data_IF_577004616215
#
_entry.id   IF_577004616215
#
_cell.length_a   1.000
_cell.length_b   1.000
_cell.length_c   1.000
_cell.angle_alpha   90.00
_cell.angle_beta   90.00
_cell.angle_gamma   90.00
#
_symmetry.space_group_name_H-M   'P 1'
#
loop_
_entity.id
_entity.type
_entity.pdbx_description
1 polymer ?
#
# COMPACT_ATOMS: atom_id res chain seq x y z
N UNK A 1 -13.43 -1.38 -16.82
CA UNK A 1 -12.95 -0.15 -16.09
C UNK A 1 -12.46 -0.99 -14.74
N UNK A 2 -11.08 -0.93 -13.99
CA UNK A 2 -10.94 -1.96 -13.30
C UNK A 2 -11.31 -1.62 -11.73
N UNK A 3 -11.52 -2.68 -11.00
CA UNK A 3 -12.12 -2.60 -9.77
C UNK A 3 -11.13 -1.91 -8.34
N UNK A 4 -11.67 -1.34 -8.03
CA UNK A 4 -10.88 -0.39 -6.79
C UNK A 4 -10.02 -1.23 -5.84
N UNK A 5 -10.37 -2.50 -5.15
CA UNK A 5 -10.07 -3.51 -4.57
C UNK A 5 -8.90 -4.08 -5.61
N UNK A 6 -9.36 -4.49 -6.54
CA UNK A 6 -8.19 -4.79 -7.39
C UNK A 6 -6.90 -4.16 -7.60
N UNK A 7 -7.12 -2.56 -8.09
CA UNK A 7 -6.00 -1.78 -7.84
C UNK A 7 -5.28 -1.50 -6.87
N UNK A 8 -5.77 -1.64 -5.36
CA UNK A 8 -5.29 -1.63 -4.16
C UNK A 8 -4.42 -2.85 -4.12
N UNK A 9 -4.86 -4.03 -4.15
CA UNK A 9 -3.94 -5.16 -4.42
C UNK A 9 -2.55 -5.22 -5.06
N UNK A 10 -2.57 -4.55 -6.28
CA UNK A 10 -1.63 -4.34 -7.29
C UNK A 10 -0.66 -3.29 -6.29
N UNK A 11 -1.18 -1.95 -6.26
CA UNK A 11 -0.84 -0.65 -5.71
C UNK A 11 0.19 -0.65 -4.05
N UNK A 12 -0.75 -1.85 -3.09
CA UNK A 12 -0.53 -1.97 -1.82
C UNK A 12 0.85 -2.55 -1.46
N UNK A 13 1.10 -3.75 -2.98
CA UNK A 13 2.30 -4.50 -2.93
C UNK A 13 3.54 -3.79 -2.61
N UNK A 14 3.53 -2.84 -3.79
CA UNK A 14 4.90 -1.77 -3.21
C UNK A 14 5.15 -1.23 -2.39
N UNK A 15 4.52 -1.17 -0.80
CA UNK A 15 4.45 -0.82 0.21
C UNK A 15 5.31 -1.36 1.08
N UNK A 16 5.57 -3.17 0.57
CA UNK A 16 6.37 -3.86 1.14
C UNK A 16 7.85 -3.27 1.21
N UNK A 17 7.79 -2.44 0.00
CA UNK A 17 9.37 -2.32 0.51
C UNK A 17 10.02 -0.88 1.25
N UNK A 18 8.52 -0.56 1.74
CA UNK A 18 8.59 0.43 2.50
C UNK A 18 9.08 -0.19 4.00
N UNK A 19 10.46 0.44 4.22
CA UNK A 19 10.96 0.33 5.58
C UNK A 19 10.86 0.51 7.20
N UNK A 20 9.85 1.30 6.78
CA UNK A 20 9.35 2.79 7.86
C UNK A 20 7.82 2.26 8.52
N UNK A 21 7.98 1.10 9.26
CA UNK A 21 6.52 0.76 9.67
C UNK A 21 6.77 -0.52 11.34
N UNK A 22 6.09 0.14 12.26
CA UNK A 22 6.36 -0.88 13.27
C UNK A 22 5.92 -2.78 13.23
N UNK A 23 5.12 -2.76 11.86
CA UNK A 23 5.19 -4.59 11.23
C UNK A 23 5.91 -4.88 11.15
N UNK A 24 7.43 -4.55 10.59
CA UNK A 24 8.91 -4.98 10.27
C UNK A 24 9.60 -5.43 10.59
N UNK A 25 9.20 -4.97 12.51
CA UNK A 25 10.32 -5.19 13.44
C UNK A 25 9.89 -6.95 14.48
N UNK A 26 8.78 -7.40 13.43
CA UNK A 26 7.96 -8.47 13.75
C UNK A 26 8.77 -9.80 12.91
N UNK A 27 10.08 -9.82 12.67
CA UNK A 27 10.75 -11.10 12.02
C UNK A 27 10.28 -12.25 10.67
N UNK A 28 11.23 -12.04 9.47
CA UNK A 28 11.58 -12.84 8.81
C UNK A 28 10.25 -12.85 7.77
N UNK A 29 9.19 -12.10 7.50
CA UNK A 29 8.45 -11.70 6.09
C UNK A 29 8.73 -11.18 5.11
N UNK A 30 9.03 -11.41 4.69
CA UNK A 30 9.85 -10.39 3.02
C UNK A 30 8.59 -9.47 2.15
N UNK A 31 7.63 -9.40 2.81
CA UNK A 31 6.20 -9.06 1.98
C UNK A 31 5.51 -8.48 2.96
N UNK A 32 4.52 -7.55 3.02
CA UNK A 32 3.86 -6.90 3.66
C UNK A 32 2.11 -7.65 3.58
N UNK A 33 1.86 -8.26 4.74
CA UNK A 33 0.82 -8.85 5.03
C UNK A 33 -0.90 -7.99 5.45
N UNK A 34 -1.69 -8.21 4.93
CA UNK A 34 -2.99 -8.01 5.30
C UNK A 34 -3.19 -7.85 7.00
N UNK A 35 -3.82 -7.13 7.00
CA UNK A 35 -4.38 -7.38 8.94
C UNK A 35 -5.08 -8.49 9.00
N UNK A 36 -5.30 -8.95 10.69
CA UNK A 36 -6.17 -10.20 10.63
C UNK A 36 -7.65 -10.15 9.79
N UNK A 37 -7.91 -9.13 9.77
CA UNK A 37 -8.98 -8.67 8.98
C UNK A 37 -9.33 -9.04 7.40
N UNK A 38 -7.62 -8.78 6.67
CA UNK A 38 -7.77 -8.87 5.48
C UNK A 38 -7.65 -7.33 4.89
N UNK A 39 -7.23 -6.21 5.81
CA UNK A 39 -7.47 -5.07 5.13
C UNK A 39 -5.51 -4.50 5.26
N UNK A 40 -5.52 -3.47 4.41
CA UNK A 40 -4.40 -2.81 4.02
C UNK A 40 -4.28 -1.77 5.16
N UNK A 41 -5.32 -1.55 6.22
CA UNK A 41 -5.33 -0.39 6.80
C UNK A 41 -4.90 -0.77 7.94
N UNK A 42 -3.52 -0.43 8.89
CA UNK A 42 -2.28 -1.01 10.07
C UNK A 42 -2.79 0.25 11.09
N UNK A 43 -2.59 -0.36 12.21
CA UNK A 43 -1.79 0.40 13.41
C UNK A 43 -0.37 0.99 13.04
N UNK A 44 -0.12 2.35 13.29
CA UNK A 44 1.04 3.42 12.95
C UNK A 44 1.60 3.71 14.72
N UNK A 45 2.67 3.57 14.98
CA UNK A 45 3.00 4.45 16.39
C UNK A 45 3.21 5.65 16.00
N UNK A 46 2.87 6.98 16.39
CA UNK A 46 3.36 8.12 16.40
C UNK A 46 4.40 8.44 17.39
N UNK A 47 5.33 9.17 17.07
CA UNK A 47 6.40 9.40 18.38
C UNK A 47 5.78 10.04 19.78
N UNK A 48 4.83 10.34 20.15
CA UNK A 48 4.00 10.45 21.40
C UNK A 48 3.52 9.40 21.67
N UNK A 49 3.66 8.45 21.29
CA UNK A 49 3.37 6.70 21.32
C UNK A 49 1.93 6.66 21.25
N UNK A 50 1.46 7.33 20.55
CA UNK A 50 -0.46 7.48 20.36
C UNK A 50 -0.01 6.59 18.89
N UNK A 51 -1.49 5.33 18.65
CA UNK A 51 -1.41 5.10 17.81
C UNK A 51 -2.45 5.18 16.78
N UNK A 52 -2.05 5.29 15.30
CA UNK A 52 -3.42 6.12 14.24
C UNK A 52 -3.99 4.38 13.67
N UNK A 53 -4.27 4.56 12.16
CA UNK A 53 -4.60 4.02 11.41
C UNK A 53 -4.23 4.79 10.28
N UNK A 54 -3.36 4.01 9.60
CA UNK A 54 -2.53 3.96 8.48
C UNK A 54 -3.08 3.81 6.95
N UNK A 55 -3.48 4.30 5.81
CA UNK A 55 -3.55 3.54 4.61
C UNK A 55 -1.94 3.68 3.78
N UNK A 56 -1.17 2.39 3.43
CA UNK A 56 0.30 3.00 2.83
C UNK A 56 0.12 2.29 1.64
N UNK A 57 -0.04 3.52 0.25
CA UNK A 57 -0.28 2.82 -0.99
C UNK A 57 0.26 3.61 -2.07
N UNK A 58 0.84 3.17 -3.19
CA UNK A 58 1.03 3.60 -4.23
C UNK A 58 0.01 4.69 -5.00
N UNK A 59 -0.05 5.84 -5.59
CA UNK A 59 -0.62 6.30 -6.52
C UNK A 59 -1.20 6.10 -7.91
N UNK A 60 0.22 5.60 -8.13
CA UNK A 60 0.45 4.71 -9.30
C UNK A 60 1.87 4.48 -9.41
N UNK A 61 1.80 3.16 -9.84
CA UNK A 61 3.02 2.37 -10.36
C UNK A 61 4.01 2.26 -11.41
N UNK A 62 3.19 3.35 -12.60
CA UNK A 62 4.07 4.20 -13.47
C UNK A 62 5.30 4.83 -13.23
N UNK A 63 6.16 4.62 -13.80
CA UNK A 63 7.74 5.36 -13.66
C UNK A 63 8.19 5.22 -15.12
N UNK A 64 8.52 6.31 -15.30
CA UNK A 64 9.08 7.32 -16.79
C UNK A 64 11.22 6.45 -16.02
N UNK A 65 11.79 6.20 -15.02
CA UNK A 65 13.29 6.01 -14.65
C UNK A 65 13.60 4.34 -14.88
N UNK A 66 14.89 4.11 -15.11
CA UNK A 66 15.32 3.10 -14.72
C UNK A 66 16.20 2.82 -13.79
N UNK A 67 15.73 3.08 -12.74
CA UNK A 67 16.25 2.90 -11.35
C UNK A 67 16.62 1.24 -11.00
N UNK A 68 18.11 0.81 -11.25
CA UNK A 68 18.38 -0.60 -10.97
C UNK A 68 18.20 -1.26 -9.93
N UNK A 69 17.47 -0.18 -8.59
CA UNK A 69 17.27 -0.98 -7.60
C UNK A 69 15.72 -1.04 -7.26
N UNK A 70 14.35 0.27 -8.46
CA UNK A 70 13.56 -0.27 -8.07
C UNK A 70 12.89 -1.18 -8.39
N UNK A 71 11.73 -1.75 -8.19
CA UNK A 71 10.74 -2.71 -9.14
C UNK A 71 9.83 -2.01 -9.81
N UNK A 72 9.83 -0.75 -9.76
CA UNK A 72 8.72 -0.34 -10.63
C UNK A 72 9.49 0.61 -11.72
N UNK A 73 11.03 0.07 -12.10
CA UNK A 73 11.89 0.86 -13.30
C UNK A 73 10.73 0.53 -14.36
N UNK A 74 11.08 1.69 -15.49
CA UNK A 74 10.22 1.68 -16.89
C UNK A 74 10.64 0.30 -17.47
N UNK A 75 11.59 -0.28 -17.06
CA UNK A 75 12.44 -1.52 -18.34
C UNK A 75 11.68 -2.93 -17.23
N UNK A 76 10.82 -3.00 -16.16
CA UNK A 76 10.37 -4.18 -15.87
C UNK A 76 9.09 -4.44 -16.44
N UNK A 77 8.84 -5.42 -16.93
CA UNK A 77 7.24 -6.03 -16.99
C UNK A 77 6.67 -6.43 -16.57
N UNK A 78 5.30 -5.51 -16.08
CA UNK A 78 4.54 -6.16 -14.95
C UNK A 78 3.29 -4.89 -15.12
N UNK A 79 1.87 -5.41 -14.61
CA UNK A 79 0.56 -4.07 -14.50
C UNK A 79 1.16 -2.76 -14.01
N UNK A 80 0.53 -2.34 -15.19
CA UNK A 80 0.85 -0.53 -14.39
C UNK A 80 -0.47 -0.20 -14.62
N UNK A 81 -0.92 0.25 -13.08
CA UNK A 81 -2.20 1.03 -12.48
C UNK A 81 -1.93 2.05 -11.92
N UNK A 82 -3.03 3.09 -12.15
CA UNK A 82 -2.92 4.19 -11.34
C UNK A 82 -4.33 4.56 -10.75
N UNK A 83 -4.38 5.15 -9.39
CA UNK A 83 -5.63 5.45 -9.12
C UNK A 83 -5.57 7.30 -9.70
N UNK A 84 -7.19 7.72 -9.57
CA UNK A 84 -7.42 8.95 -9.52
C UNK A 84 -7.66 9.36 -8.66
N UNK A 85 -7.22 10.33 -7.89
CA UNK A 85 -7.36 11.15 -6.31
C UNK A 85 -8.86 10.92 -5.75
N UNK A 86 -9.74 10.78 -6.59
CA UNK A 86 -11.44 10.49 -6.48
C UNK A 86 -11.42 9.00 -5.89
N UNK A 87 -10.98 8.46 -6.42
CA UNK A 87 -10.97 6.91 -6.27
C UNK A 87 -9.80 6.33 -5.32
N UNK A 88 -9.04 7.21 -4.86
CA UNK A 88 -8.28 6.40 -3.59
C UNK A 88 -8.67 6.50 -2.22
N UNK A 89 -9.27 8.10 -2.23
CA UNK A 89 -9.92 8.75 -1.32
C UNK A 89 -11.56 7.98 -0.84
N UNK A 90 -12.08 7.51 -2.14
CA UNK A 90 -13.59 7.06 -1.84
C UNK A 90 -13.16 5.78 -1.35
N UNK A 91 -12.19 5.22 -1.82
CA UNK A 91 -11.64 3.53 -1.34
C UNK A 91 -10.98 3.61 0.21
N UNK A 92 -10.59 4.75 0.63
CA UNK A 92 -10.08 4.96 2.00
C UNK A 92 -11.34 4.50 2.76
N UNK A 93 -12.15 5.61 2.66
CA UNK A 93 -13.61 6.04 3.20
C UNK A 93 -14.22 4.45 3.36
N UNK A 94 -14.55 3.80 2.15
CA UNK A 94 -15.00 2.42 2.20
C UNK A 94 -14.12 1.41 3.52
N UNK A 95 -13.34 1.51 3.33
CA UNK A 95 -12.18 0.73 4.11
C UNK A 95 -12.27 1.01 5.35
N UNK A 96 -12.56 2.05 5.85
CA UNK A 96 -12.30 2.95 6.99
C UNK A 96 -13.76 2.62 7.46
N UNK A 97 -14.82 2.84 7.04
CA UNK A 97 -16.50 3.00 7.64
C UNK A 97 -16.92 1.24 7.56
N UNK A 98 -15.92 0.52 7.14
CA UNK A 98 -16.62 -1.26 7.00
C UNK A 98 -16.57 -1.74 8.16
N UNK A 99 -16.30 -0.87 9.51
CA UNK A 99 -16.00 -1.42 10.82
C UNK A 99 -16.35 -2.47 11.30
N UNK A 100 -15.49 -3.86 10.68
CA UNK A 100 -15.70 -5.18 10.94
C UNK A 100 -14.12 -5.94 10.75
#
# INVERSE_FOLDING_TARGET
MMDLFEKIEILGQAAQYDICGSYLCQGKAGHRQKSPLGRWIYPAVMPDGREIRLLKVLMSNVCENDCLYCCNSCTQDFRRVSFQPEELARLFFQLWHSRR
#
